data_IF_286245840009
#
_entry.id   IF_286245840009
#
_cell.length_a   1.000
_cell.length_b   1.000
_cell.length_c   1.000
_cell.angle_alpha   90.00
_cell.angle_beta   90.00
_cell.angle_gamma   90.00
#
_symmetry.space_group_name_H-M   'P 1'
#
loop_
_entity.id
_entity.type
_entity.pdbx_description
1 polymer ?
#
# COMPACT_ATOMS: atom_id res chain seq x y z
N UNK A 1 2.37 6.42 -11.15
CA UNK A 1 1.21 5.96 -10.55
C UNK A 1 -0.30 6.45 -10.78
N UNK A 2 -1.13 6.01 -11.30
CA UNK A 2 -2.43 6.98 -11.48
C UNK A 2 -3.28 7.12 -10.66
N UNK A 3 -2.70 6.51 -9.26
CA UNK A 3 -3.83 7.11 -7.46
C UNK A 3 -3.95 8.11 -7.63
N UNK A 4 -5.14 8.77 -7.66
CA UNK A 4 -5.70 10.26 -7.46
C UNK A 4 -6.24 10.26 -5.90
N UNK A 5 -6.66 9.29 -5.82
CA UNK A 5 -7.03 9.37 -4.33
C UNK A 5 -6.78 7.76 -3.49
N UNK A 6 -7.15 8.15 -1.84
CA UNK A 6 -6.49 7.21 -1.19
C UNK A 6 -7.34 7.12 -0.30
N UNK A 7 -7.87 5.96 0.25
CA UNK A 7 -8.40 5.98 1.79
C UNK A 7 -7.85 5.08 2.41
N UNK A 8 -7.44 5.29 3.63
CA UNK A 8 -6.14 4.00 4.48
C UNK A 8 -7.53 3.71 6.10
N UNK A 9 -7.50 2.61 6.06
CA UNK A 9 -8.36 2.66 7.71
C UNK A 9 -7.35 1.27 8.16
N UNK A 10 -7.45 1.51 9.34
CA UNK A 10 -6.84 0.48 10.71
C UNK A 10 -5.44 -0.28 9.75
N UNK A 11 -4.75 1.03 9.49
CA UNK A 11 -3.22 0.32 8.71
C UNK A 11 -2.54 1.04 9.64
N UNK A 12 -1.50 0.11 9.89
CA UNK A 12 -0.25 0.64 10.85
C UNK A 12 -0.84 1.76 12.21
N UNK A 13 0.02 2.91 12.25
CA UNK A 13 -0.68 3.88 13.22
C UNK A 13 -2.18 5.04 12.54
N UNK A 14 -2.50 4.33 11.61
CA UNK A 14 -3.97 4.81 11.26
C UNK A 14 -5.39 4.29 11.21
N UNK A 15 -5.75 4.88 12.03
CA UNK A 15 -7.62 4.47 12.36
C UNK A 15 -7.84 4.93 10.70
N UNK A 16 -7.92 6.28 10.51
CA UNK A 16 -8.50 6.22 9.49
C UNK A 16 -8.19 7.99 8.33
N UNK A 17 -7.61 7.58 7.61
CA UNK A 17 -7.78 8.92 7.26
C UNK A 17 -7.85 8.62 5.13
N UNK A 18 -7.94 10.09 4.61
CA UNK A 18 -7.82 10.49 2.98
C UNK A 18 -7.09 11.26 2.69
N UNK A 19 -7.03 10.92 1.03
CA UNK A 19 -5.47 11.41 1.01
C UNK A 19 -5.62 12.03 -0.45
N UNK A 20 -5.59 13.07 -1.06
CA UNK A 20 -5.72 13.44 -2.75
C UNK A 20 -4.72 13.55 -3.03
N UNK A 21 -4.23 12.99 -3.75
CA UNK A 21 -2.59 12.81 -4.36
C UNK A 21 -2.99 13.85 -5.68
N UNK A 22 -1.77 14.81 -5.83
CA UNK A 22 -1.47 15.74 -6.95
C UNK A 22 -1.02 15.05 -7.73
N UNK A 23 -1.50 15.10 -9.42
CA UNK A 23 -0.45 14.65 -10.34
C UNK A 23 1.33 15.37 -10.03
N UNK A 24 1.90 14.08 -10.57
CA UNK A 24 3.60 14.07 -10.50
C UNK A 24 3.92 13.92 -9.29
N UNK A 25 4.40 15.20 -8.64
CA UNK A 25 5.33 14.80 -7.17
C UNK A 25 4.19 15.15 -5.52
N UNK A 26 4.43 14.19 -5.34
CA UNK A 26 3.49 14.56 -3.49
C UNK A 26 4.88 14.75 -2.44
N UNK A 27 4.46 15.42 -1.79
CA UNK A 27 5.52 15.61 -0.46
C UNK A 27 5.16 15.48 0.60
N UNK A 28 5.53 14.37 1.13
CA UNK A 28 4.75 13.92 2.86
C UNK A 28 6.05 14.39 4.25
N UNK A 29 5.97 15.29 4.88
CA UNK A 29 6.70 15.26 5.36
C UNK A 29 6.20 15.54 6.98
N UNK A 30 7.01 15.84 8.26
CA UNK A 30 6.31 15.67 9.54
C UNK A 30 7.38 15.04 10.39
N UNK A 31 7.11 14.62 11.80
CA UNK A 31 7.94 14.07 12.80
C UNK A 31 8.21 12.73 12.46
N UNK A 32 9.62 11.97 13.15
CA UNK A 32 9.70 10.43 13.07
C UNK A 32 8.23 9.92 13.79
N UNK A 33 7.75 8.67 13.07
CA UNK A 33 7.02 8.09 13.49
C UNK A 33 5.24 8.64 13.47
N UNK A 34 5.50 9.95 12.71
CA UNK A 34 3.75 10.15 12.33
C UNK A 34 3.37 9.76 10.73
N UNK A 35 3.68 8.74 10.77
CA UNK A 35 2.74 7.28 9.35
C UNK A 35 3.44 7.86 7.89
N UNK A 36 4.49 8.49 7.62
CA UNK A 36 5.11 9.24 6.26
C UNK A 36 5.40 7.46 5.47
N UNK A 37 5.98 7.08 6.20
CA UNK A 37 6.41 5.64 5.48
C UNK A 37 5.21 4.81 5.33
N UNK A 38 4.20 4.52 6.22
CA UNK A 38 3.09 4.25 6.25
C UNK A 38 2.24 4.53 5.01
N UNK A 39 1.84 5.66 4.84
CA UNK A 39 1.35 6.09 3.17
C UNK A 39 2.05 5.39 1.98
N UNK A 40 3.43 5.73 2.00
CA UNK A 40 4.31 4.96 1.39
C UNK A 40 4.05 3.87 0.53
N UNK A 41 3.94 3.02 1.87
CA UNK A 41 3.92 1.54 1.96
C UNK A 41 2.23 1.06 1.76
N UNK A 42 1.31 1.82 1.82
CA UNK A 42 -0.18 1.50 1.40
C UNK A 42 -0.05 1.87 0.08
N UNK A 43 0.37 2.77 -0.37
CA UNK A 43 0.72 3.10 -2.22
C UNK A 43 1.29 1.52 -2.52
N UNK A 44 2.57 0.73 -2.15
CA UNK A 44 3.70 0.22 -2.73
C UNK A 44 1.85 -1.14 -2.83
N UNK A 45 1.37 -1.47 -1.52
CA UNK A 45 0.30 -2.60 -1.85
C UNK A 45 -0.88 -2.31 -2.35
N UNK A 46 -1.18 -1.31 -3.19
CA UNK A 46 -2.35 -0.91 -4.61
C UNK A 46 -1.18 -1.65 -5.78
N UNK A 47 0.11 -2.09 -5.53
CA UNK A 47 1.01 -2.75 -6.75
C UNK A 47 1.02 -3.80 -6.74
N UNK A 48 1.77 -4.37 -5.73
CA UNK A 48 2.13 -5.75 -5.09
C UNK A 48 1.61 -6.49 -4.42
N UNK A 49 0.82 -5.93 -3.69
CA UNK A 49 -0.43 -6.52 -2.51
C UNK A 49 0.85 -6.89 -1.54
N UNK A 50 1.71 -6.75 -1.52
CA UNK A 50 2.94 -6.89 -0.40
C UNK A 50 3.27 -5.62 0.32
N UNK A 51 3.98 -6.13 1.34
CA UNK A 51 5.11 -4.31 2.03
C UNK A 51 6.20 -4.49 1.55
N UNK A 52 6.79 -3.67 1.20
CA UNK A 52 8.34 -3.24 1.35
C UNK A 52 9.22 -3.29 2.77
N UNK A 53 8.33 -3.50 3.82
CA UNK A 53 9.02 -3.44 5.29
C UNK A 53 8.97 -4.60 6.01
N UNK A 54 8.03 -4.98 5.81
CA UNK A 54 7.30 -6.73 6.46
C UNK A 54 7.02 -7.67 5.23
N UNK A 55 7.01 -9.07 5.41
CA UNK A 55 6.59 -10.09 5.08
C UNK A 55 5.43 -10.73 5.48
N UNK A 56 4.82 -10.15 6.58
CA UNK A 56 3.48 -10.75 7.56
C UNK A 56 3.07 -9.35 7.29
N UNK A 57 1.87 -9.50 6.39
CA UNK A 57 0.95 -8.48 6.08
C UNK A 57 0.30 -7.94 7.12
N UNK A 58 -0.07 -8.97 8.26
CA UNK A 58 -0.77 -8.95 9.75
C UNK A 58 -0.73 -8.26 10.70
N UNK A 59 1.10 -7.44 10.60
CA UNK A 59 1.79 -7.24 11.10
C UNK A 59 1.47 -5.59 11.00
N UNK A 60 0.62 -5.18 9.88
CA UNK A 60 0.35 -3.93 9.53
C UNK A 60 -1.10 -3.39 10.08
N UNK A 61 -2.09 -4.41 10.49
CA UNK A 61 -3.40 -4.10 10.86
C UNK A 61 -3.06 -3.29 12.37
N UNK A 62 -3.66 -2.65 12.37
CA UNK A 62 -3.48 -1.46 13.54
C UNK A 62 -3.84 -2.28 14.94
N UNK A 63 -3.01 -1.71 15.90
CA UNK A 63 -3.22 -2.54 17.12
C UNK A 63 -4.81 -2.84 17.66
N UNK A 64 -5.61 -2.12 17.50
CA UNK A 64 -6.93 -2.45 17.78
C UNK A 64 -7.74 -3.24 16.80
N UNK A 65 -7.71 -3.58 15.80
CA UNK A 65 -8.49 -3.46 14.78
C UNK A 65 -8.11 -4.95 14.19
N UNK A 66 -9.08 -5.70 13.50
CA UNK A 66 -9.36 -7.37 13.26
C UNK A 66 -8.69 -7.33 11.38
N UNK A 67 -8.86 -5.86 11.07
CA UNK A 67 -8.38 -5.76 9.79
C UNK A 67 -7.88 -4.42 9.30
N UNK A 68 -7.29 -4.46 7.95
CA UNK A 68 -6.91 -2.95 7.65
C UNK A 68 -8.01 -3.03 6.52
N UNK A 69 -7.89 -1.97 5.91
CA UNK A 69 -8.61 -1.77 4.56
C UNK A 69 -7.71 -0.40 3.97
N UNK A 70 -7.47 -0.60 2.58
CA UNK A 70 -7.02 0.53 1.67
C UNK A 70 -7.78 0.66 0.28
N UNK A 71 -8.37 1.87 -0.28
CA UNK A 71 -8.64 2.12 -1.29
C UNK A 71 -8.62 2.72 -2.03
N UNK A 72 -7.74 2.94 -2.96
CA UNK A 72 -7.45 3.54 -4.32
C UNK A 72 -8.21 4.01 -5.45
N UNK A 73 -8.41 5.16 -5.80
CA UNK A 73 -8.88 5.34 -6.99
C UNK A 73 -7.77 6.16 -8.16
N UNK A 74 -7.87 5.73 -9.12
CA UNK A 74 -7.72 6.18 -10.50
C UNK A 74 -8.68 6.69 -11.70
N UNK A 75 -8.49 8.52 -11.25
CA UNK A 75 -9.78 8.78 -11.91
C UNK A 75 -9.48 8.77 -13.50
N UNK A 76 -8.44 8.42 -13.92
CA UNK A 76 -7.86 8.44 -15.69
C UNK A 76 -8.71 6.79 -16.34
N UNK A 77 -8.54 5.62 -15.76
CA UNK A 77 -8.90 4.73 -15.82
C UNK A 77 -10.51 4.43 -15.36
N UNK A 78 -11.03 5.24 -14.32
CA UNK A 78 -12.04 5.31 -13.17
C UNK A 78 -12.04 4.09 -12.58
N UNK A 79 -10.60 3.38 -12.29
CA UNK A 79 -10.64 2.32 -11.50
C UNK A 79 -10.49 2.12 -9.73
N UNK A 80 -11.58 1.23 -9.19
CA UNK A 80 -11.07 1.46 -7.54
C UNK A 80 -11.00 0.20 -7.78
N UNK A 81 -9.43 0.31 -6.85
CA UNK A 81 -8.44 -0.85 -6.38
C UNK A 81 -9.29 -0.91 -4.48
N UNK A 82 -9.46 -2.24 -4.53
CA UNK A 82 -9.68 -2.10 -2.85
C UNK A 82 -8.49 -3.49 -2.34
N UNK A 83 -8.10 -3.20 -1.32
CA UNK A 83 -7.46 -4.55 -0.61
C UNK A 83 -7.92 -4.84 0.70
N UNK A 84 -7.96 -5.54 1.44
CA UNK A 84 -8.65 -5.92 2.65
C UNK A 84 -7.79 -6.82 3.03
N UNK A 85 -6.49 -7.15 4.87
CA UNK A 85 -6.53 -8.29 5.23
C UNK A 85 -6.97 -8.19 6.53
N UNK A 86 -7.93 -9.15 6.81
CA UNK A 86 -8.03 -9.47 8.28
C UNK A 86 -6.64 -10.66 9.17
N UNK A 87 -6.75 -10.92 10.15
CA UNK A 87 -6.25 -11.55 10.78
C UNK A 87 -5.74 -12.88 10.55
N UNK A 88 -7.47 -13.68 10.45
CA UNK A 88 -7.49 -14.85 10.01
C UNK A 88 -7.61 -15.07 8.60
N UNK A 89 -8.16 -14.24 7.62
CA UNK A 89 -7.90 -14.56 5.98
C UNK A 89 -6.63 -14.06 5.46
N UNK A 90 -6.62 -14.98 4.19
CA UNK A 90 -5.48 -14.40 3.15
C UNK A 90 -6.12 -12.75 2.62
N UNK A 91 -5.15 -11.81 2.21
CA UNK A 91 -5.10 -10.64 2.00
C UNK A 91 -6.67 -11.20 0.12
N UNK A 92 -7.49 -10.13 0.75
CA UNK A 92 -8.01 -9.82 -0.43
C UNK A 92 -8.32 -8.77 -1.55
N UNK A 93 -8.12 -8.68 -2.82
CA UNK A 93 -8.20 -8.09 -3.40
C UNK A 93 -9.00 -7.96 -4.62
N UNK A 94 -9.88 -6.50 -4.56
CA UNK A 94 -10.83 -6.54 -5.48
C UNK A 94 -10.47 -5.35 -6.58
N UNK A 95 -10.82 -5.29 -8.12
CA UNK A 95 -10.70 -4.24 -8.79
C UNK A 95 -12.02 -3.71 -9.23
N UNK A 96 -12.56 -2.51 -9.12
CA UNK A 96 -13.70 -2.52 -9.31
C UNK A 96 -14.87 -3.58 -9.30
N UNK A 97 -14.97 -3.80 -7.45
CA UNK A 97 -15.76 -4.66 -6.92
C UNK A 97 -15.71 -6.19 -7.66
N UNK A 98 -14.58 -6.89 -8.65
CA UNK A 98 -14.27 -7.46 -8.97
C UNK A 98 -12.88 -8.79 -7.98
N UNK A 99 -13.06 -9.93 -7.45
CA UNK A 99 -11.70 -10.23 -6.96
C UNK A 99 -10.65 -10.69 -8.39
N UNK A 100 -9.42 -10.22 -7.92
CA UNK A 100 -8.46 -10.47 -8.89
C UNK A 100 -6.91 -10.85 -7.70
N UNK A 101 -6.37 -11.30 -8.76
CA UNK A 101 -5.08 -12.02 -7.88
C UNK A 101 -4.13 -10.81 -8.19
N UNK A 102 -3.05 -11.06 -7.24
CA UNK A 102 -1.74 -9.48 -7.09
C UNK A 102 -1.09 -9.35 -8.57
N UNK A 103 -0.96 -10.54 -9.72
CA UNK A 103 -0.17 -10.13 -10.98
C UNK A 103 -0.89 -9.41 -11.59
N UNK A 104 -2.13 -9.19 -11.47
CA UNK A 104 -3.10 -8.32 -11.93
C UNK A 104 -3.14 -6.48 -11.66
N UNK A 105 -2.70 -6.58 -10.28
CA UNK A 105 -2.39 -5.74 -9.37
C UNK A 105 -0.98 -4.97 -10.14
N UNK A 106 0.37 -5.55 -10.65
CA UNK A 106 1.37 -5.14 -10.95
C UNK A 106 1.21 -4.41 -12.62
N UNK A 107 0.18 -5.13 -12.87
CA UNK A 107 0.18 -4.56 -14.47
C UNK A 107 -0.85 -3.37 -14.17
N UNK A 108 -1.54 -3.31 -13.25
CA UNK A 108 -2.44 -2.32 -13.80
C UNK A 108 -1.61 -0.94 -13.13
N UNK A 109 -1.26 -0.96 -12.05
CA UNK A 109 -0.46 -0.34 -10.90
C UNK A 109 0.82 -0.38 -10.87
N UNK A 110 1.91 -0.73 -11.37
CA UNK A 110 3.37 -0.36 -11.20
C UNK A 110 3.63 0.55 -10.21
N UNK A 111 3.91 0.17 -9.65
CA UNK A 111 4.71 0.77 -8.25
C UNK A 111 6.53 0.34 -8.16
N UNK A 112 7.33 1.37 -8.12
CA UNK A 112 9.01 0.49 -7.33
C UNK A 112 9.23 1.54 -6.47
N UNK A 113 9.27 0.77 -5.36
CA UNK A 113 9.74 1.31 -3.74
C UNK A 113 11.29 1.31 -3.98
N UNK A 114 11.64 3.19 -3.57
CA UNK A 114 12.51 2.65 -3.06
C UNK A 114 13.12 3.58 -1.51
N UNK A 115 13.75 2.57 -1.46
CA UNK A 115 13.49 2.52 0.19
C UNK A 115 15.30 2.23 0.94
N UNK A 116 15.34 2.20 1.97
CA UNK A 116 16.49 1.93 2.95
C UNK A 116 17.50 0.51 2.84
N UNK A 117 17.04 -0.54 2.36
CA UNK A 117 17.24 -1.80 1.97
C UNK A 117 17.33 -1.97 0.08
N UNK A 118 16.76 -1.05 0.10
CA UNK A 118 16.60 -1.27 -2.10
C UNK A 118 17.96 -1.47 -2.29
N UNK A 119 19.31 -1.15 -2.06
CA UNK A 119 20.96 -1.23 -2.18
C UNK A 119 21.90 -2.08 -1.72
N UNK A 120 20.73 -2.56 -0.65
CA UNK A 120 21.24 -3.90 0.29
C UNK A 120 22.43 -4.98 -0.28
N UNK A 121 21.70 -5.02 -1.38
CA UNK A 121 22.54 -5.69 -2.86
C UNK A 121 23.58 -5.79 -3.14
N UNK A 122 24.62 -4.70 -3.40
CA UNK A 122 25.65 -4.10 -3.44
C UNK A 122 26.33 -4.23 -2.49
N UNK A 123 26.37 -4.87 -0.97
CA UNK A 123 27.31 -5.33 0.29
C UNK A 123 27.00 -6.44 0.10
N UNK A 124 25.79 -7.69 -0.45
CA UNK A 124 25.74 -8.80 0.37
C UNK A 124 26.53 -9.75 -0.90
N UNK A 125 26.94 -10.55 -0.26
CA UNK A 125 26.91 -12.09 -1.10
C UNK A 125 26.22 -12.15 -1.80
N UNK A 126 26.47 -13.01 -3.16
CA UNK A 126 25.39 -13.66 -3.97
C UNK A 126 25.43 -15.11 -3.09
N UNK A 127 23.62 -15.16 -3.01
CA UNK A 127 23.25 -16.72 -2.47
C UNK A 127 23.72 -17.50 -3.17
#
# INVERSE_FOLDING_TARGET
>A
MPLTNISIKNFRCFESIEISLSPGVNFFYGANGSGKTSILESVFIFSSGKSFKSSNLVSLINQNSEKFLLKGFDAKKGYIVQVEKTKEKPISILLNNKKIVTSKLIKEFPCTPIHNNTFSFTNASPD
#
